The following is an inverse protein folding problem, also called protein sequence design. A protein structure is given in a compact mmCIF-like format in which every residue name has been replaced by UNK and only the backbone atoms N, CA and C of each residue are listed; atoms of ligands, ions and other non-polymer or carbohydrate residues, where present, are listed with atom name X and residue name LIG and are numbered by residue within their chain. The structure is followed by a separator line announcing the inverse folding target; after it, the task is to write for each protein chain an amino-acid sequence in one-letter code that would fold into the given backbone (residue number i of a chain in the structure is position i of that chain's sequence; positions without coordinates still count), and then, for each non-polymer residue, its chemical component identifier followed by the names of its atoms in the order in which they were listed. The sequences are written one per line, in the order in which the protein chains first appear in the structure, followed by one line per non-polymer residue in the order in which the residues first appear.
data_IF_558497433695
#
_entry.id   IF_558497433695
#
_cell.length_a   1.000
_cell.length_b   1.000
_cell.length_c   1.000
_cell.angle_alpha   90.00
_cell.angle_beta   90.00
_cell.angle_gamma   90.00
#
_symmetry.space_group_name_H-M   'P 1'
#
loop_
_entity.id
_entity.type
_entity.pdbx_description
1 polymer ?
#
# COMPACT_ATOMS: atom_id res chain seq x y z
N UNK A 1 30.90 -3.19 -4.42
CA UNK A 1 30.68 -1.83 -3.64
C UNK A 1 30.00 -1.88 -1.71
N UNK A 2 30.50 -1.60 -1.13
CA UNK A 2 30.10 -2.03 0.72
C UNK A 2 28.38 -1.78 0.74
N UNK A 3 27.54 -2.78 1.28
CA UNK A 3 26.32 -2.89 2.05
C UNK A 3 25.79 -1.91 2.11
N UNK A 4 27.18 -1.23 3.19
CA UNK A 4 26.35 0.05 3.83
C UNK A 4 25.82 1.02 2.41
N UNK A 5 26.44 1.55 1.43
CA UNK A 5 26.06 2.39 0.29
C UNK A 5 24.60 1.75 -0.22
N UNK A 6 24.44 0.62 -0.59
CA UNK A 6 23.06 -0.30 -0.85
C UNK A 6 22.32 0.69 0.25
N UNK A 7 21.86 0.03 1.23
CA UNK A 7 21.57 0.44 2.64
C UNK A 7 21.27 1.94 2.57
N UNK A 8 22.15 2.77 2.45
CA UNK A 8 22.01 4.04 2.38
C UNK A 8 21.13 4.89 1.31
N UNK A 9 21.16 4.16 -0.12
CA UNK A 9 20.43 4.21 -1.27
C UNK A 9 18.88 3.89 -0.97
N UNK A 10 18.61 2.94 -0.30
CA UNK A 10 17.12 2.46 -0.03
C UNK A 10 16.20 3.19 0.98
N UNK A 11 17.51 3.73 1.58
CA UNK A 11 16.57 4.80 2.58
C UNK A 11 16.40 6.12 1.78
N UNK A 12 16.62 6.34 0.55
CA UNK A 12 16.66 7.65 0.39
C UNK A 12 15.31 8.21 -0.07
N UNK A 13 14.62 9.48 -0.09
CA UNK A 13 12.97 9.70 -0.02
C UNK A 13 12.82 9.08 -0.90
N UNK A 14 12.63 8.66 -2.40
CA UNK A 14 12.64 8.31 -3.34
C UNK A 14 12.05 7.36 -3.40
N UNK A 15 13.22 5.92 -3.16
CA UNK A 15 12.93 4.96 -3.15
C UNK A 15 12.38 4.32 -1.57
N UNK A 16 12.16 5.12 -0.67
CA UNK A 16 10.77 4.82 0.71
C UNK A 16 9.77 5.34 -0.04
N UNK A 17 9.83 6.76 -0.66
CA UNK A 17 8.33 6.93 -1.03
C UNK A 17 7.73 5.86 -2.11
N UNK A 18 8.45 4.90 -3.02
CA UNK A 18 7.98 4.15 -4.09
C UNK A 18 7.55 2.86 -3.13
N UNK A 19 8.19 2.29 -1.93
CA UNK A 19 8.23 1.33 -1.48
C UNK A 19 6.71 1.32 -0.49
N UNK A 20 7.10 3.05 -0.19
CA UNK A 20 5.47 3.07 0.76
C UNK A 20 4.10 2.75 -0.45
N UNK A 21 4.19 3.27 -1.38
CA UNK A 21 2.99 3.37 -2.11
C UNK A 21 2.69 1.79 -3.10
N UNK A 22 4.17 1.20 -2.68
CA UNK A 22 3.83 -0.83 -3.34
C UNK A 22 2.97 -1.06 -1.62
N UNK A 23 3.50 -0.58 -0.85
CA UNK A 23 2.85 -1.58 0.21
C UNK A 23 1.36 -0.99 0.39
N UNK A 24 1.02 -0.01 0.11
CA UNK A 24 -0.53 0.46 0.51
C UNK A 24 -0.98 -0.04 -1.16
N UNK A 25 -0.34 -0.68 -1.89
CA UNK A 25 -1.19 -0.92 -3.06
C UNK A 25 -1.56 -2.30 -2.82
N UNK A 26 -0.80 -3.44 -2.03
CA UNK A 26 -0.81 -4.69 -1.66
C UNK A 26 -1.96 -4.51 -0.58
N UNK A 27 -1.92 -3.47 0.03
CA UNK A 27 -2.89 -4.13 1.69
C UNK A 27 -4.54 -3.33 1.18
N UNK A 28 -4.43 -2.47 -0.30
CA UNK A 28 -5.79 -2.05 -1.00
C UNK A 28 -6.46 -3.47 -1.67
N UNK A 29 -5.44 -4.28 -2.33
CA UNK A 29 -5.75 -5.22 -3.54
C UNK A 29 -6.12 -6.53 -2.43
N UNK A 30 -5.79 -6.23 -1.15
CA UNK A 30 -5.91 -7.48 0.32
C UNK A 30 -7.17 -7.26 0.18
N UNK A 31 -7.61 -5.91 0.81
CA UNK A 31 -9.01 -5.31 1.36
C UNK A 31 -9.91 -6.12 0.47
N UNK A 32 -9.70 -5.36 -1.08
CA UNK A 32 -10.73 -5.38 -2.00
C UNK A 32 -11.00 -7.05 -2.24
N UNK A 33 -10.11 -8.29 -2.19
CA UNK A 33 -10.10 -9.30 -2.20
C UNK A 33 -11.09 -9.83 -0.96
N UNK A 34 -10.66 -9.08 0.34
CA UNK A 34 -11.49 -10.01 1.52
C UNK A 34 -12.94 -9.35 1.20
N UNK A 35 -12.95 -8.29 1.19
CA UNK A 35 -14.17 -6.93 1.38
C UNK A 35 -14.27 -6.31 -0.18
N UNK A 36 -14.58 -7.13 -0.78
CA UNK A 36 -15.11 -6.58 -2.10
C UNK A 36 -16.05 -5.21 -1.62
N UNK A 37 -16.92 -5.03 -0.73
CA UNK A 37 -17.98 -4.46 -0.61
C UNK A 37 -17.71 -3.07 -0.38
N UNK A 38 -15.83 -3.13 0.49
CA UNK A 38 -16.02 -2.12 0.98
C UNK A 38 -15.62 -0.84 -0.02
N UNK A 39 -15.73 -0.92 -1.17
CA UNK A 39 -15.12 0.31 -2.38
C UNK A 39 -17.08 1.09 -1.81
N UNK A 40 -16.50 2.30 -2.64
CA UNK A 40 -17.19 3.74 -2.13
C UNK A 40 -18.61 3.16 -3.15
N UNK A 41 -19.80 3.25 -2.69
CA UNK A 41 -21.03 3.03 -3.11
C UNK A 41 -21.60 1.45 -2.31
N UNK A 42 -20.74 0.67 -1.96
CA UNK A 42 -21.69 -0.69 -0.83
C UNK A 42 -21.35 -0.46 0.68
N UNK A 43 -20.27 0.54 1.18
CA UNK A 43 -20.39 0.78 2.66
C UNK A 43 -21.63 1.45 3.19
N UNK A 44 -22.40 1.99 2.11
CA UNK A 44 -23.58 2.27 2.56
C UNK A 44 -24.88 1.26 3.30
N UNK A 45 -24.66 0.93 4.39
CA UNK A 45 -25.30 -0.29 4.94
C UNK A 45 -27.28 0.36 4.31
N UNK A 46 -27.73 -0.51 3.69
CA UNK A 46 -29.04 -0.45 3.42
C UNK A 46 -29.73 -0.02 4.26
N UNK A 47 -30.33 1.08 4.65
CA UNK A 47 -31.02 1.94 5.69
C UNK A 47 -32.15 0.33 6.13
N UNK A 48 -32.79 0.12 7.43
CA UNK A 48 -33.67 -0.46 7.67
C UNK A 48 -34.98 -0.59 6.75
#
# INVERSE_FOLDING_TARGET
MESRYLFKYLSSVPVVATLAVVILFVIFVGLNYIFPGLQYGTFFHPLP
#
